data_IF_429939037633
#
_entry.id   IF_429939037633
#
_cell.length_a   1.000
_cell.length_b   1.000
_cell.length_c   1.000
_cell.angle_alpha   90.00
_cell.angle_beta   90.00
_cell.angle_gamma   90.00
#
_symmetry.space_group_name_H-M   'P 1'
#
loop_
_entity.id
_entity.type
_entity.pdbx_description
1 polymer ?
#
# COMPACT_ATOMS: atom_id res chain seq x y z
N UNK A 1 -10.03 7.93 6.71
CA UNK A 1 -9.15 8.34 7.40
C UNK A 1 -7.62 7.34 7.40
N UNK A 2 -6.17 7.69 7.74
CA UNK A 2 -5.25 6.86 6.79
C UNK A 2 -5.18 5.13 7.60
N UNK A 3 -5.36 4.00 7.13
CA UNK A 3 -4.94 3.14 7.79
C UNK A 3 -3.92 2.59 8.04
N UNK A 4 -3.64 1.95 9.11
CA UNK A 4 -2.26 1.93 10.03
C UNK A 4 -2.15 0.48 10.22
N UNK A 5 -1.28 -0.16 10.12
CA UNK A 5 -0.72 -1.68 10.97
C UNK A 5 0.55 -1.46 11.30
N UNK A 6 0.61 -1.76 12.53
CA UNK A 6 2.18 -2.35 13.05
C UNK A 6 2.81 -1.19 12.96
N UNK A 7 2.43 0.70 12.89
CA UNK A 7 3.14 1.38 12.65
C UNK A 7 3.79 1.56 11.35
N UNK A 8 2.78 0.99 10.59
CA UNK A 8 2.97 1.36 9.44
C UNK A 8 1.44 2.19 8.95
N UNK A 9 1.73 3.15 7.76
CA UNK A 9 0.83 3.48 7.31
C UNK A 9 0.39 3.13 5.93
N UNK A 10 -0.71 2.74 5.61
CA UNK A 10 -1.12 2.96 3.90
C UNK A 10 -1.34 3.93 3.09
N UNK A 11 -0.32 3.92 1.77
CA UNK A 11 -0.54 5.18 1.08
C UNK A 11 -0.95 4.68 -0.03
N UNK A 12 -1.52 5.06 -1.36
CA UNK A 12 -1.93 4.84 -2.46
C UNK A 12 -0.98 6.25 -3.91
N UNK A 13 -0.95 5.29 -5.01
CA UNK A 13 -0.50 6.50 -5.85
C UNK A 13 -0.56 5.79 -7.31
N UNK A 14 -0.73 6.44 -8.38
CA UNK A 14 -1.10 5.99 -9.76
C UNK A 14 0.51 6.06 -10.18
N UNK A 15 0.76 4.54 -10.72
CA UNK A 15 2.24 5.05 -11.58
C UNK A 15 1.66 4.47 -12.95
N UNK A 16 2.19 4.33 -13.87
CA UNK A 16 2.26 4.14 -15.32
C UNK A 16 2.99 2.67 -15.07
N UNK A 17 2.60 1.70 -15.87
CA UNK A 17 3.18 0.07 -15.96
C UNK A 17 3.87 0.24 -16.99
N UNK A 18 4.90 -0.38 -17.48
CA UNK A 18 5.14 -1.17 -19.14
C UNK A 18 3.78 -1.16 -19.80
N UNK A 19 4.08 -0.14 -20.68
CA UNK A 19 3.22 -0.31 -21.91
C UNK A 19 2.20 1.07 -21.70
N UNK A 20 2.18 1.39 -20.74
CA UNK A 20 0.91 3.29 -20.64
C UNK A 20 0.35 2.63 -19.72
N UNK A 21 0.32 1.75 -19.37
CA UNK A 21 -1.07 1.13 -18.63
C UNK A 21 -0.63 2.02 -16.89
N UNK A 22 -1.87 2.53 -16.79
CA UNK A 22 -2.38 3.71 -15.50
C UNK A 22 -2.35 2.50 -14.73
N UNK A 23 -1.83 2.11 -13.04
CA UNK A 23 -2.87 1.85 -12.25
C UNK A 23 -2.03 2.04 -11.03
N UNK A 24 -3.55 2.13 -10.32
CA UNK A 24 -2.87 2.63 -8.84
C UNK A 24 -2.27 1.73 -7.69
N UNK A 25 -1.49 2.05 -7.30
CA UNK A 25 -1.00 0.73 -6.37
C UNK A 25 -1.16 1.50 -5.08
N UNK A 26 -0.70 0.13 -4.25
CA UNK A 26 -0.95 0.47 -2.67
C UNK A 26 0.65 0.29 -2.03
N UNK A 27 0.47 0.76 -1.08
CA UNK A 27 2.19 0.10 -0.15
C UNK A 27 2.16 0.82 1.21
N UNK A 28 2.51 0.10 2.19
CA UNK A 28 2.76 0.34 3.47
C UNK A 28 4.18 0.94 3.93
N UNK A 29 4.26 2.35 4.44
CA UNK A 29 5.16 2.87 5.00
C UNK A 29 5.39 3.27 6.42
N UNK A 30 6.51 3.41 7.23
CA UNK A 30 6.75 3.87 8.50
C UNK A 30 6.49 5.28 8.72
N UNK A 31 7.07 6.00 7.36
CA UNK A 31 7.57 7.20 7.85
C UNK A 31 6.86 8.16 6.51
N UNK A 32 6.83 9.11 6.24
CA UNK A 32 6.57 9.92 4.98
C UNK A 32 7.08 9.76 3.23
N UNK A 33 6.06 8.85 2.72
CA UNK A 33 7.00 8.50 1.70
C UNK A 33 7.34 9.32 1.19
N UNK A 34 8.43 9.33 -0.62
CA UNK A 34 8.55 10.52 -1.68
C UNK A 34 7.47 11.07 -2.06
N UNK A 35 6.65 10.12 -2.72
CA UNK A 35 5.01 10.31 -3.29
C UNK A 35 4.09 9.33 -2.47
N UNK A 36 2.59 9.55 -3.18
CA UNK A 36 1.64 8.79 -3.06
C UNK A 36 0.97 9.48 -1.71
N UNK A 37 -0.45 9.36 -1.14
CA UNK A 37 -0.70 10.03 -0.69
C UNK A 37 -1.41 8.71 0.69
N UNK A 38 -1.33 9.15 2.12
CA UNK A 38 -2.55 8.44 3.06
C UNK A 38 -3.74 8.30 2.81
N UNK A 39 -4.08 6.47 2.61
CA UNK A 39 -5.27 6.37 2.01
C UNK A 39 -6.30 5.44 3.01
N UNK A 40 -7.11 5.40 3.42
CA UNK A 40 -8.34 3.77 3.87
C UNK A 40 -7.62 2.56 2.97
N UNK A 41 -7.93 1.74 3.92
CA UNK A 41 -8.21 0.28 3.23
C UNK A 41 -9.06 -0.41 2.16
N UNK A 42 -8.36 -0.41 0.69
CA UNK A 42 -10.07 -0.92 0.00
C UNK A 42 -10.25 -1.92 0.01
N UNK A 43 -12.01 -2.07 0.33
CA UNK A 43 -12.93 -3.23 0.61
C UNK A 43 -12.04 -4.30 -0.67
N UNK A 44 -12.68 -5.88 0.08
CA UNK A 44 -11.75 -6.78 -0.73
C UNK A 44 -10.20 -7.11 -0.73
N UNK A 45 -9.67 -6.47 0.52
CA UNK A 45 -8.34 -6.83 0.52
C UNK A 45 -8.16 -6.86 1.94
N UNK A 46 -7.33 -8.06 2.20
CA UNK A 46 -6.60 -8.55 3.74
C UNK A 46 -5.00 -7.78 3.53
N UNK A 47 -4.84 -7.40 4.67
CA UNK A 47 -3.28 -7.30 5.30
C UNK A 47 -2.61 -8.61 5.57
N UNK A 48 -1.42 -8.89 4.73
CA UNK A 48 -0.20 -10.14 4.98
C UNK A 48 0.97 -9.38 5.50
N UNK A 49 1.72 -10.06 6.72
CA UNK A 49 3.42 -9.41 6.20
C UNK A 49 3.96 -10.65 5.72
N UNK A 50 4.98 -9.99 5.23
CA UNK A 50 5.91 -10.73 4.56
C UNK A 50 7.09 -11.63 5.41
N UNK A 51 6.62 -12.62 5.59
CA UNK A 51 7.83 -13.39 6.83
C UNK A 51 9.09 -13.14 6.92
N UNK A 52 10.05 -13.05 5.69
CA UNK A 52 11.38 -12.49 5.65
C UNK A 52 11.30 -11.26 5.79
N UNK A 53 10.66 -10.10 5.36
CA UNK A 53 11.20 -8.45 5.46
C UNK A 53 10.10 -8.30 6.66
N UNK A 54 8.98 -9.12 7.03
CA UNK A 54 7.97 -8.10 7.91
C UNK A 54 7.16 -6.47 7.45
N UNK A 55 7.39 -6.50 5.92
CA UNK A 55 6.30 -5.96 5.41
C UNK A 55 5.16 -6.08 5.35
N UNK A 56 3.92 -5.27 5.30
CA UNK A 56 2.70 -5.81 5.29
C UNK A 56 2.52 -5.09 3.93
N UNK A 57 1.57 -6.11 3.09
CA UNK A 57 1.37 -5.90 1.91
C UNK A 57 -0.50 -6.03 1.89
N UNK A 58 -1.27 -6.19 0.72
CA UNK A 58 -2.76 -5.99 0.89
C UNK A 58 -2.56 -6.98 -0.56
N UNK A 59 -3.09 -8.38 0.37
CA UNK A 59 -3.64 -9.13 -0.60
C UNK A 59 -5.20 -9.37 -0.96
N UNK A 60 -5.50 -9.66 -2.00
CA UNK A 60 -6.75 -9.42 -2.37
C UNK A 60 -7.47 -10.71 -1.79
N UNK A 61 -9.05 -10.54 -1.14
CA UNK A 61 -9.67 -11.97 -0.50
C UNK A 61 -9.58 -12.72 -1.92
#
# INVERSE_FOLDING_TARGET
>A
MAYKHEGYTLYSREVELKGGRMQRIYFFSKGEPKSGAPCDKPAGYMVGVNSRTKLPYLKKE
#
